data_IF_353434586949
#
_entry.id   IF_353434586949
#
_cell.length_a   1.000
_cell.length_b   1.000
_cell.length_c   1.000
_cell.angle_alpha   90.00
_cell.angle_beta   90.00
_cell.angle_gamma   90.00
#
_symmetry.space_group_name_H-M   'P 1'
#
loop_
_entity.id
_entity.type
_entity.pdbx_description
1 polymer ?
#
# COMPACT_ATOMS: atom_id res chain seq x y z
N UNK A 1 12.96 21.85 23.15
CA UNK A 1 12.30 20.63 22.61
C UNK A 1 13.02 20.50 21.42
N UNK A 2 13.90 18.54 21.61
CA UNK A 2 15.12 18.70 20.66
C UNK A 2 14.35 18.30 19.40
N UNK A 3 15.52 18.59 18.01
CA UNK A 3 15.13 18.82 16.58
C UNK A 3 14.38 17.26 15.92
N UNK A 4 14.36 15.88 16.77
CA UNK A 4 14.08 15.14 16.50
C UNK A 4 12.56 14.76 17.17
N UNK A 5 12.24 15.46 17.88
CA UNK A 5 10.61 14.88 18.34
C UNK A 5 10.11 14.40 17.75
N UNK A 6 9.19 13.27 18.11
CA UNK A 6 7.94 12.75 17.28
C UNK A 6 6.99 13.63 16.68
N UNK A 7 6.45 14.92 17.17
CA UNK A 7 5.75 15.60 16.43
C UNK A 7 6.32 16.55 14.62
N UNK A 8 7.20 16.35 14.71
CA UNK A 8 8.17 17.12 13.24
C UNK A 8 7.89 15.79 12.31
N UNK A 9 8.17 14.52 12.88
CA UNK A 9 7.81 13.20 11.63
C UNK A 9 6.90 13.36 11.91
N UNK A 10 5.64 13.18 12.81
CA UNK A 10 4.40 13.16 12.64
C UNK A 10 3.86 14.75 11.67
N UNK A 11 4.03 15.41 11.79
CA UNK A 11 3.83 16.75 9.92
C UNK A 11 3.64 16.59 9.22
N UNK A 12 5.12 15.78 8.94
CA UNK A 12 5.69 15.28 7.56
C UNK A 12 5.14 14.64 6.90
N UNK A 13 4.21 12.93 8.27
CA UNK A 13 3.67 11.84 7.67
C UNK A 13 2.37 12.70 7.49
N UNK A 14 1.44 13.69 8.27
CA UNK A 14 0.40 14.00 8.25
C UNK A 14 0.24 15.19 6.60
N UNK A 15 1.30 15.94 6.04
CA UNK A 15 1.26 16.20 4.76
C UNK A 15 1.06 14.95 3.65
N UNK A 16 1.83 13.56 3.74
CA UNK A 16 1.61 12.70 2.59
C UNK A 16 0.10 11.83 3.06
N UNK A 17 -0.71 12.20 4.27
CA UNK A 17 -1.88 12.01 4.42
C UNK A 17 -3.15 12.00 3.96
N UNK A 18 -2.79 13.40 3.20
CA UNK A 18 -3.68 13.93 1.98
C UNK A 18 -3.39 12.81 0.60
N UNK A 19 -2.63 12.85 0.43
CA UNK A 19 -2.46 12.23 -1.15
C UNK A 19 -2.75 10.88 -1.04
N UNK A 20 -2.83 10.49 0.15
CA UNK A 20 -3.48 8.49 0.10
C UNK A 20 -4.73 8.68 0.34
N UNK A 21 -5.68 9.33 0.75
CA UNK A 21 -7.03 9.53 1.15
C UNK A 21 -7.83 9.07 -0.39
N UNK A 22 -6.94 10.17 -1.63
CA UNK A 22 -7.92 9.78 -3.07
C UNK A 22 -7.04 9.03 -3.59
N UNK A 23 -5.54 7.91 -3.44
CA UNK A 23 -5.52 6.89 -4.26
C UNK A 23 -6.22 5.37 -3.71
N UNK A 24 -6.43 5.55 -2.26
CA UNK A 24 -7.33 4.65 -2.16
C UNK A 24 -8.86 4.30 -2.40
N UNK A 25 -9.55 5.33 -2.96
CA UNK A 25 -10.92 4.55 -3.90
C UNK A 25 -10.71 4.29 -5.31
N UNK A 26 -9.31 4.45 -5.83
CA UNK A 26 -8.91 4.27 -7.09
C UNK A 26 -9.81 3.39 -8.01
N UNK A 27 -10.05 2.08 -7.38
CA UNK A 27 -10.34 0.83 -8.25
C UNK A 27 -11.88 0.87 -8.38
N UNK A 28 -12.96 1.47 -7.14
CA UNK A 28 -14.12 1.50 -6.82
C UNK A 28 -14.28 3.02 -7.78
N UNK A 29 -13.76 3.98 -7.53
CA UNK A 29 -14.34 5.31 -8.84
C UNK A 29 -14.35 5.40 -9.79
N UNK A 30 -13.53 4.44 -10.61
CA UNK A 30 -13.29 4.40 -12.06
C UNK A 30 -13.79 2.87 -12.80
N UNK A 31 -15.05 2.38 -12.17
CA UNK A 31 -15.43 1.14 -12.91
C UNK A 31 -15.34 0.44 -14.54
N UNK A 32 -15.75 2.13 -15.26
CA UNK A 32 -15.67 1.69 -16.46
C UNK A 32 -15.10 0.95 -17.14
N UNK A 33 -15.19 0.08 -18.09
CA UNK A 33 -13.93 -0.70 -18.86
C UNK A 33 -12.79 -1.42 -17.68
N UNK A 34 -12.85 -1.55 -16.54
CA UNK A 34 -11.76 -1.65 -15.61
C UNK A 34 -10.18 -0.78 -15.94
N UNK A 35 -10.71 0.61 -16.43
CA UNK A 35 -9.61 1.73 -16.36
C UNK A 35 -8.98 1.62 -15.35
N UNK A 36 -9.48 1.93 -14.36
CA UNK A 36 -8.87 1.95 -12.59
C UNK A 36 -7.72 0.87 -12.24
N UNK A 37 -8.21 -0.40 -12.71
CA UNK A 37 -7.48 -1.67 -12.31
C UNK A 37 -6.11 -1.17 -12.95
N UNK A 38 -6.68 -1.11 -14.74
CA UNK A 38 -5.25 -1.37 -15.56
C UNK A 38 -4.25 0.24 -15.30
N UNK A 39 -4.58 1.10 -14.61
CA UNK A 39 -3.84 2.51 -14.29
C UNK A 39 -3.10 2.15 -13.06
N UNK A 40 -3.37 1.63 -12.04
CA UNK A 40 -2.87 0.88 -11.11
C UNK A 40 -1.95 -0.69 -11.02
N UNK A 41 -2.29 -1.22 -12.31
CA UNK A 41 -1.55 -2.13 -13.01
C UNK A 41 -0.12 -1.31 -13.53
N UNK A 42 -0.29 -0.36 -14.55
CA UNK A 42 0.43 0.27 -14.92
C UNK A 42 1.34 1.34 -13.90
N UNK A 43 0.78 1.53 -12.90
CA UNK A 43 1.94 2.09 -11.77
C UNK A 43 2.76 1.46 -10.69
N UNK A 44 1.93 0.28 -11.05
CA UNK A 44 3.18 -0.60 -10.43
C UNK A 44 4.40 -1.03 -11.31
N UNK A 45 4.06 -1.83 -12.37
CA UNK A 45 4.71 -2.25 -13.42
C UNK A 45 5.96 -0.70 -14.00
N UNK A 46 5.59 0.35 -13.98
CA UNK A 46 6.62 1.26 -14.14
C UNK A 46 7.37 1.48 -12.72
N UNK A 47 6.57 1.32 -11.67
CA UNK A 47 7.31 1.29 -10.43
C UNK A 47 8.42 0.02 -10.37
N UNK A 48 8.22 -0.74 -10.74
CA UNK A 48 9.10 -1.91 -10.79
C UNK A 48 10.65 -1.86 -11.40
N UNK A 49 9.72 -1.01 -12.80
CA UNK A 49 11.39 -0.15 -13.30
C UNK A 49 11.77 0.63 -12.60
N UNK A 50 11.42 1.43 -12.27
CA UNK A 50 12.11 2.83 -11.28
C UNK A 50 12.80 2.20 -9.70
N UNK A 51 12.50 1.10 -9.38
CA UNK A 51 13.18 0.55 -8.46
C UNK A 51 14.52 0.02 -8.59
N UNK A 52 14.54 -0.41 -9.59
CA UNK A 52 15.25 -1.08 -10.21
C UNK A 52 16.79 -0.05 -10.90
N UNK A 53 16.29 0.42 -11.44
CA UNK A 53 16.89 1.85 -12.59
C UNK A 53 17.48 2.86 -11.96
N UNK A 54 16.13 3.46 -11.28
CA UNK A 54 16.12 5.00 -11.30
C UNK A 54 16.28 5.37 -9.43
N UNK A 55 15.55 4.48 -9.19
CA UNK A 55 15.60 4.69 -7.12
C UNK A 55 17.17 5.05 -6.24
N UNK A 56 18.03 4.23 -6.61
CA UNK A 56 19.54 4.91 -5.83
C UNK A 56 20.02 5.81 -6.30
N UNK A 57 19.62 6.18 -7.19
CA UNK A 57 20.31 7.28 -8.84
C UNK A 57 19.74 8.42 -8.30
N UNK A 58 18.68 8.48 -8.26
CA UNK A 58 17.78 9.51 -8.15
C UNK A 58 18.15 9.80 -6.21
N UNK A 59 17.89 9.30 -5.14
CA UNK A 59 18.49 9.39 -3.99
C UNK A 59 19.34 9.66 -4.03
N UNK A 60 20.60 8.88 -4.65
CA UNK A 60 22.19 9.37 -4.42
C UNK A 60 22.11 10.71 -4.81
N UNK A 61 21.52 11.56 -5.62
CA UNK A 61 22.06 12.76 -6.39
C UNK A 61 21.21 13.89 -5.56
N UNK A 62 19.85 13.67 -5.35
CA UNK A 62 18.73 14.68 -4.73
C UNK A 62 19.10 14.44 -3.48
N UNK A 63 19.43 13.35 -2.69
CA UNK A 63 19.06 13.38 -0.97
C UNK A 63 17.34 12.96 -0.95
N UNK A 64 17.26 12.20 0.48
CA UNK A 64 16.06 11.75 0.54
C UNK A 64 14.69 12.87 0.98
N UNK A 65 15.41 14.34 1.18
CA UNK A 65 14.34 15.26 0.88
C UNK A 65 13.75 15.83 -0.16
N UNK A 66 14.43 15.94 -1.00
CA UNK A 66 14.11 16.77 -2.61
C UNK A 66 13.59 15.50 -2.75
N UNK A 67 14.35 14.13 -3.29
CA UNK A 67 13.56 13.48 -3.80
C UNK A 67 12.00 13.23 -3.14
N UNK A 68 11.30 13.11 -2.01
CA UNK A 68 10.33 13.37 -1.64
C UNK A 68 9.39 14.66 -2.11
N UNK A 69 10.17 15.57 -2.41
CA UNK A 69 9.27 16.97 -2.98
C UNK A 69 9.19 16.81 -4.13
N UNK A 70 9.88 16.24 -4.96
CA UNK A 70 9.89 16.29 -6.58
C UNK A 70 9.14 15.24 -6.80
N UNK A 71 8.60 13.94 -6.15
CA UNK A 71 7.96 12.81 -6.52
C UNK A 71 6.77 13.39 -5.91
N UNK A 72 6.43 14.19 -4.85
CA UNK A 72 5.15 14.64 -4.66
C UNK A 72 4.25 15.43 -5.57
N UNK A 73 5.50 16.43 -5.84
CA UNK A 73 4.97 17.24 -7.56
C UNK A 73 4.53 16.42 -8.73
N UNK A 74 5.39 15.02 -8.92
CA UNK A 74 4.73 14.40 -9.76
C UNK A 74 3.33 13.70 -9.62
N UNK A 75 3.02 13.45 -8.37
CA UNK A 75 1.47 12.44 -7.93
C UNK A 75 0.71 13.67 -8.31
N UNK A 76 0.55 15.12 -8.03
CA UNK A 76 -0.10 16.45 -8.68
C UNK A 76 -0.65 15.80 -10.23
N UNK A 77 -0.13 14.87 -10.99
CA UNK A 77 0.02 15.36 -12.55
C UNK A 77 -1.49 14.18 -12.74
N UNK A 78 -1.24 13.01 -11.48
CA UNK A 78 -2.22 11.89 -11.54
C UNK A 78 -3.56 12.08 -10.93
N UNK A 79 -3.36 13.09 -9.96
CA UNK A 79 -4.94 13.91 -9.28
C UNK A 79 -5.41 14.99 -10.43
N UNK A 80 -4.49 15.47 -11.03
CA UNK A 80 -5.22 16.13 -12.72
C UNK A 80 -5.98 15.61 -13.56
N UNK A 81 -5.25 14.46 -13.55
CA UNK A 81 -5.81 13.70 -15.17
C UNK A 81 -6.81 12.95 -14.33
N UNK A 82 -7.55 12.89 -12.97
CA UNK A 82 -8.46 12.15 -12.76
C UNK A 82 -9.78 13.25 -12.99
N UNK A 83 -9.48 14.37 -13.11
CA UNK A 83 -10.47 15.25 -13.57
C UNK A 83 -11.49 15.09 -14.35
N UNK A 84 -10.20 14.26 -15.66
CA UNK A 84 -10.78 13.88 -16.94
C UNK A 84 -10.68 12.87 -16.98
N UNK A 85 -10.75 11.36 -16.40
CA UNK A 85 -10.61 10.52 -16.32
C UNK A 85 -10.63 9.26 -17.67
N UNK A 86 -9.64 9.33 -18.62
CA UNK A 86 -9.86 8.96 -20.04
C UNK A 86 -8.26 8.02 -19.83
N UNK A 87 -8.31 7.21 -21.08
CA UNK A 87 -6.86 6.24 -21.66
C UNK A 87 -6.19 6.69 -21.62
N UNK A 88 -6.09 8.05 -22.35
CA UNK A 88 -4.87 9.13 -22.65
C UNK A 88 -4.53 9.44 -21.86
N UNK A 89 -5.11 10.11 -20.99
CA UNK A 89 -4.74 11.36 -19.58
C UNK A 89 -4.49 10.26 -18.60
N UNK A 90 -5.24 9.30 -18.54
CA UNK A 90 -4.44 7.97 -16.77
C UNK A 90 -3.43 7.07 -16.87
N UNK A 91 -3.80 6.58 -18.15
CA UNK A 91 -2.22 6.17 -18.63
C UNK A 91 -1.11 6.66 -18.88
N UNK A 92 -0.60 8.00 -19.24
CA UNK A 92 0.41 8.80 -19.59
C UNK A 92 0.79 8.73 -17.53
N UNK A 93 0.07 9.29 -17.01
CA UNK A 93 -0.23 10.02 -15.94
C UNK A 93 0.39 8.89 -14.72
N UNK A 94 -0.24 7.43 -14.89
CA UNK A 94 -0.01 6.16 -14.20
C UNK A 94 1.49 6.30 -14.37
N UNK A 95 2.36 6.09 -16.07
CA UNK A 95 3.54 5.84 -15.68
C UNK A 95 4.55 7.18 -15.35
N UNK A 96 4.07 8.25 -15.02
CA UNK A 96 5.20 9.12 -14.63
C UNK A 96 4.72 8.88 -12.74
N UNK A 97 3.85 8.38 -12.24
CA UNK A 97 3.55 8.62 -10.71
C UNK A 97 4.27 6.98 -10.32
N UNK A 98 4.19 6.00 -11.47
CA UNK A 98 5.09 4.73 -11.15
C UNK A 98 6.56 4.78 -11.09
N UNK A 99 7.30 5.58 -12.34
CA UNK A 99 8.15 6.11 -12.13
C UNK A 99 8.56 7.04 -10.57
N UNK A 100 8.12 8.21 -10.23
CA UNK A 100 8.22 8.53 -8.95
C UNK A 100 7.92 8.03 -7.97
N UNK A 101 6.97 6.68 -7.59
CA UNK A 101 6.52 6.46 -6.39
C UNK A 101 7.48 5.30 -5.82
N UNK A 102 8.68 5.02 -6.38
CA UNK A 102 9.54 4.07 -6.15
C UNK A 102 10.95 4.99 -5.41
N UNK A 103 11.14 5.80 -5.73
CA UNK A 103 12.69 7.10 -5.32
C UNK A 103 11.75 7.21 -3.54
N UNK A 104 10.16 7.86 -4.19
CA UNK A 104 9.38 8.22 -2.83
C UNK A 104 9.36 7.69 -1.57
N UNK A 105 8.77 6.56 -2.17
CA UNK A 105 8.79 5.33 -1.08
C UNK A 105 9.86 4.95 -0.26
N UNK A 106 11.05 4.70 -1.39
CA UNK A 106 12.67 4.38 -0.38
C UNK A 106 12.99 5.22 0.10
N UNK A 107 12.72 6.95 -0.15
CA UNK A 107 13.40 8.20 0.32
C UNK A 107 12.69 7.95 1.87
N UNK A 108 11.17 7.68 2.11
CA UNK A 108 10.12 7.48 3.25
C UNK A 108 11.02 6.76 4.12
N UNK A 109 10.70 5.54 3.79
CA UNK A 109 11.70 4.80 4.66
C UNK A 109 12.91 4.82 5.07
N UNK A 110 13.80 5.32 4.37
CA UNK A 110 15.27 5.54 4.62
C UNK A 110 15.33 7.00 5.58
N UNK A 111 14.70 7.81 5.35
CA UNK A 111 14.53 8.85 6.23
C UNK A 111 14.10 8.59 7.75
N UNK A 112 12.98 7.62 7.44
CA UNK A 112 12.34 7.15 9.04
C UNK A 112 12.89 6.34 9.84
N UNK A 113 14.24 5.25 8.70
CA UNK A 113 15.20 4.96 9.95
C UNK A 113 15.89 5.65 10.60
N UNK A 114 16.65 6.86 9.54
CA UNK A 114 17.50 7.41 10.16
C UNK A 114 17.15 8.11 11.47
N UNK A 115 15.96 8.77 11.04
CA UNK A 115 15.30 9.69 12.27
C UNK A 115 15.16 8.78 13.37
N UNK A 116 14.90 7.84 13.30
CA UNK A 116 14.93 6.60 14.28
C UNK A 116 16.23 5.98 15.02
N UNK A 117 17.08 5.98 14.50
CA UNK A 117 18.55 5.95 14.62
C UNK A 117 18.92 7.06 15.28
N UNK A 118 18.56 8.11 15.11
CA UNK A 118 19.29 9.48 15.71
C UNK A 118 18.49 9.71 16.95
N UNK A 119 17.06 9.63 16.93
CA UNK A 119 16.45 9.68 18.14
C UNK A 119 16.75 8.33 19.45
N UNK A 120 17.05 7.18 18.61
CA UNK A 120 17.31 6.32 19.78
C UNK A 120 18.81 6.74 20.37
N UNK A 121 19.84 6.90 19.63
CA UNK A 121 21.20 7.60 20.04
C UNK A 121 21.06 8.44 21.35
N UNK A 122 20.44 9.48 20.74
CA UNK A 122 20.10 10.67 21.88
C UNK A 122 19.45 10.06 22.89
N UNK A 123 18.25 9.34 23.04
CA UNK A 123 17.43 9.03 24.03
C UNK A 123 18.04 7.55 25.08
N UNK A 124 19.47 7.01 24.03
CA UNK A 124 20.24 5.85 25.11
C UNK A 124 18.98 4.33 24.83
N UNK A 125 17.89 4.55 24.13
CA UNK A 125 16.89 3.70 23.97
C UNK A 125 18.14 2.39 22.67
N UNK A 126 17.46 0.89 23.09
CA UNK A 126 17.48 -0.26 21.73
C UNK A 126 17.25 0.14 20.39
N UNK A 127 17.78 0.71 19.25
CA UNK A 127 17.85 1.30 18.08
C UNK A 127 16.70 0.48 17.01
N UNK A 128 16.39 -0.68 17.29
CA UNK A 128 15.37 -2.33 16.91
C UNK A 128 14.27 -1.84 17.41
N UNK A 129 13.88 -1.45 18.63
CA UNK A 129 12.22 -0.82 18.97
C UNK A 129 11.99 -0.12 18.63
N UNK A 130 12.83 1.17 18.27
CA UNK A 130 12.44 2.79 18.28
C UNK A 130 12.12 2.88 16.58
N UNK A 131 13.15 1.74 16.09
CA UNK A 131 12.93 1.96 14.27
C UNK A 131 11.22 1.52 14.25
N UNK A 132 11.13 0.31 14.87
CA UNK A 132 9.60 -0.31 14.49
C UNK A 132 8.72 0.54 14.93
N UNK A 133 8.53 0.92 16.09
CA UNK A 133 7.67 2.55 16.95
C UNK A 133 7.80 3.50 16.13
N UNK A 134 8.46 3.95 15.15
CA UNK A 134 8.34 5.31 14.12
C UNK A 134 7.80 4.30 13.07
N UNK A 135 8.08 3.46 12.20
CA UNK A 135 7.04 2.61 11.17
C UNK A 135 5.66 2.40 11.95
N UNK A 136 5.60 2.10 12.91
CA UNK A 136 4.22 1.81 13.73
C UNK A 136 2.90 3.41 13.50
N UNK A 137 4.10 4.24 14.13
CA UNK A 137 3.39 5.83 14.20
C UNK A 137 3.01 6.20 12.63
N UNK A 138 4.23 5.83 11.55
CA UNK A 138 3.54 6.25 10.55
C UNK A 138 2.92 5.53 9.87
N UNK A 139 2.38 4.23 10.01
CA UNK A 139 1.51 3.50 9.08
C UNK A 139 0.48 3.46 9.62
N UNK A 140 0.25 3.89 11.37
CA UNK A 140 -1.17 4.10 11.74
C UNK A 140 -1.89 5.38 10.79
N UNK A 141 -0.64 6.95 10.82
CA UNK A 141 -1.15 8.00 10.19
C UNK A 141 -1.51 7.21 8.74
N UNK A 142 -0.52 6.33 8.09
CA UNK A 142 -0.71 6.41 6.77
C UNK A 142 -2.17 5.70 6.28
N UNK A 143 -2.31 4.72 6.94
CA UNK A 143 -3.27 3.56 6.82
C UNK A 143 -4.82 4.56 7.50
N UNK A 144 -4.70 5.21 8.15
CA UNK A 144 -5.77 6.28 8.62
C UNK A 144 -6.56 7.04 7.10
N UNK A 145 -5.87 7.50 6.33
CA UNK A 145 -5.83 7.94 5.28
C UNK A 145 -7.30 7.11 4.55
N UNK A 146 -7.13 5.69 4.23
CA UNK A 146 -8.20 4.83 3.92
C UNK A 146 -9.69 4.82 4.49
N UNK A 147 -9.35 5.09 5.40
CA UNK A 147 -10.81 5.73 6.19
C UNK A 147 -11.42 6.50 5.40
N UNK A 148 -10.69 8.12 5.44
CA UNK A 148 -11.49 9.10 5.17
C UNK A 148 -11.75 8.86 3.42
N UNK A 149 -10.80 8.32 3.05
CA UNK A 149 -11.22 8.29 1.62
C UNK A 149 -11.96 7.67 0.92
N UNK A 150 -12.30 6.21 1.34
CA UNK A 150 -13.33 5.39 0.86
C UNK A 150 -14.77 5.97 2.12
N UNK A 151 -14.64 6.82 2.91
CA UNK A 151 -15.73 7.12 3.46
C UNK A 151 -16.15 8.36 2.78
N UNK A 152 -15.75 9.29 2.10
CA UNK A 152 -15.74 9.94 0.77
C UNK A 152 -16.53 9.55 -0.52
N UNK A 153 -16.06 8.08 -0.85
CA UNK A 153 -16.42 7.43 -1.61
C UNK A 153 -17.71 6.60 -1.66
N UNK A 154 -17.68 6.18 -0.39
CA UNK A 154 -19.04 5.47 0.09
C UNK A 154 -20.46 6.44 -0.01
N UNK A 155 -19.99 7.70 0.43
CA UNK A 155 -21.01 8.55 0.17
C UNK A 155 -21.56 9.05 -0.84
N UNK A 156 -20.86 9.16 -1.72
CA UNK A 156 -21.14 9.93 -3.11
C UNK A 156 -21.69 8.52 -3.74
N UNK A 157 -21.02 7.64 -3.92
CA UNK A 157 -21.82 6.45 -4.25
C UNK A 157 -23.52 6.32 -3.48
N UNK A 158 -23.42 6.03 -2.73
CA UNK A 158 -24.78 5.60 -1.66
C UNK A 158 -25.81 7.27 -2.17
N UNK A 159 -25.23 8.35 -2.49
CA UNK A 159 -26.34 8.92 -3.14
C UNK A 159 -26.21 9.11 -4.18
N UNK A 160 -25.51 8.45 -5.40
CA UNK A 160 -25.84 8.24 -6.74
C UNK A 160 -27.32 7.31 -6.84
N UNK A 161 -26.81 5.89 -5.89
CA UNK A 161 -27.57 5.20 -6.08
C UNK A 161 -29.33 5.39 -5.62
N UNK A 162 -29.07 6.04 -4.16
CA UNK A 162 -30.71 6.93 -3.84
C UNK A 162 -31.68 7.48 -4.97
N UNK A 163 -31.01 8.30 -6.19
CA UNK A 163 -31.36 8.72 -7.21
C UNK A 163 -31.57 7.86 -8.47
N UNK A 164 -31.07 6.71 -8.49
CA UNK A 164 -31.16 5.69 -9.64
C UNK A 164 -31.73 4.62 -8.89
N UNK A 165 -33.06 4.60 -8.38
CA UNK A 165 -34.26 2.91 -8.13
C UNK A 165 -34.04 2.21 -9.42
N UNK A 166 -33.24 1.20 -9.60
CA UNK A 166 -32.93 0.26 -10.80
C UNK A 166 -32.62 -0.82 -9.82
N UNK A 167 -33.75 -1.75 -9.59
CA UNK A 167 -34.07 -3.06 -9.03
C UNK A 167 -33.06 -3.77 -9.81
N UNK A 168 -31.83 -4.15 -9.40
CA UNK A 168 -31.22 -5.50 -9.57
C UNK A 168 -31.76 -6.67 -9.19
N UNK A 169 -32.44 -7.40 -9.62
CA UNK A 169 -32.58 -8.61 -9.32
C UNK A 169 -32.09 -9.53 -9.84
N UNK A 170 -30.64 -9.72 -8.95
CA UNK A 170 -29.68 -10.96 -9.09
C UNK A 170 -30.16 -12.24 -8.79
N UNK A 171 -30.90 -12.42 -9.79
CA UNK A 171 -31.11 -14.19 -9.85
C UNK A 171 -29.70 -14.92 -9.74
N UNK A 172 -29.86 -16.06 -9.00
CA UNK A 172 -28.58 -16.98 -9.16
C UNK A 172 -27.22 -16.73 -9.63
N UNK A 173 -26.25 -15.79 -9.23
CA UNK A 173 -24.67 -15.50 -9.21
C UNK A 173 -24.22 -16.65 -8.35
N UNK A 174 -23.82 -17.42 -8.05
CA UNK A 174 -22.84 -18.00 -7.20
C UNK A 174 -21.65 -16.90 -6.88
N UNK A 175 -21.37 -15.99 -5.71
CA UNK A 175 -20.82 -15.55 -5.40
C UNK A 175 -19.38 -15.94 -4.82
N UNK A 176 -18.27 -15.15 -4.48
CA UNK A 176 -16.88 -15.97 -3.73
C UNK A 176 -15.81 -17.22 -3.94
N UNK A 177 -15.79 -18.33 -3.99
CA UNK A 177 -15.08 -19.08 -4.36
C UNK A 177 -15.80 -19.82 -6.19
N UNK A 178 -16.83 -20.05 -6.32
CA UNK A 178 -17.85 -20.16 -7.36
C UNK A 178 -17.59 -19.05 -8.35
N UNK A 179 -17.21 -17.71 -8.56
CA UNK A 179 -17.37 -16.76 -9.23
C UNK A 179 -16.52 -17.58 -10.74
N UNK A 180 -17.64 -17.32 -11.34
CA UNK A 180 -16.90 -17.87 -12.99
C UNK A 180 -16.07 -16.45 -12.95
N UNK A 181 -15.25 -17.00 -13.75
CA UNK A 181 -14.61 -15.84 -14.55
C UNK A 181 -15.63 -14.94 -15.37
N UNK A 182 -15.22 -13.23 -15.37
CA UNK A 182 -16.73 -12.72 -16.00
C UNK A 182 -16.22 -13.10 -17.66
N UNK A 183 -17.20 -14.04 -17.81
CA UNK A 183 -18.25 -14.36 -19.15
C UNK A 183 -18.33 -13.11 -19.84
N UNK A 184 -17.69 -12.97 -20.67
CA UNK A 184 -18.27 -11.35 -21.74
C UNK A 184 -19.75 -12.17 -22.30
N UNK A 185 -20.50 -11.89 -21.05
CA UNK A 185 -21.88 -12.21 -21.71
C UNK A 185 -22.40 -11.38 -22.26
N UNK A 186 -22.19 -11.39 -23.76
CA UNK A 186 -23.23 -10.62 -24.65
C UNK A 186 -24.17 -11.58 -24.55
N UNK A 187 -24.98 -11.21 -23.26
CA UNK A 187 -26.41 -11.27 -23.16
C UNK A 187 -27.01 -10.48 -24.17
N UNK A 188 -27.84 -11.28 -25.22
CA UNK A 188 -28.59 -10.79 -25.65
C UNK A 188 -29.74 -10.37 -25.45
N UNK A 189 -29.73 -8.73 -24.98
CA UNK A 189 -30.81 -7.88 -24.46
C UNK A 189 -31.28 -7.85 -25.78
N UNK A 190 -32.66 -8.67 -25.68
CA UNK A 190 -33.86 -8.80 -25.96
C UNK A 190 -34.23 -7.28 -25.42
N UNK A 191 -34.11 -6.10 -26.15
CA UNK A 191 -34.90 -5.02 -26.42
C UNK A 191 -36.36 -5.06 -26.41
N UNK A 192 -37.11 -5.08 -25.19
CA UNK A 192 -38.28 -5.21 -24.79
C UNK A 192 -38.43 -3.56 -24.87
N UNK A 193 -38.47 -3.05 -25.96
CA UNK A 193 -38.94 -1.26 -26.21
C UNK A 193 -39.71 -1.68 -25.22
N UNK A 194 -39.93 -0.61 -23.67
CA UNK A 194 -40.99 0.23 -22.97
C UNK A 194 -40.63 1.30 -23.16
N UNK A 195 -41.70 1.99 -23.73
CA UNK A 195 -41.47 3.33 -24.50
C UNK A 195 -42.32 4.25 -22.98
N UNK A 196 -41.15 4.70 -22.18
CA UNK A 196 -41.28 5.77 -21.37
C UNK A 196 -40.57 6.60 -21.77
N UNK A 197 -41.65 7.83 -22.37
CA UNK A 197 -41.96 9.27 -22.24
C UNK A 197 -40.66 9.86 -21.73
N UNK A 198 -39.97 10.59 -22.52
CA UNK A 198 -38.85 12.35 -22.44
C UNK A 198 -38.56 12.97 -21.54
N UNK A 199 -39.15 12.68 -20.08
CA UNK A 199 -38.95 13.42 -18.80
C UNK A 199 -37.76 12.90 -18.00
N UNK A 200 -37.12 11.53 -18.27
CA UNK A 200 -36.42 10.77 -17.88
C UNK A 200 -34.83 11.09 -18.30
N UNK A 201 -34.41 11.53 -19.41
CA UNK A 201 -33.13 12.21 -19.66
C UNK A 201 -32.53 13.63 -18.82
N UNK A 202 -33.42 14.50 -19.06
CA UNK A 202 -32.88 15.81 -17.86
C UNK A 202 -32.18 15.24 -16.50
N UNK A 203 -33.30 14.23 -15.83
CA UNK A 203 -33.15 13.70 -14.38
C UNK A 203 -31.75 13.09 -14.32
N UNK A 204 -31.39 11.86 -15.72
CA UNK A 204 -30.90 11.42 -15.35
C UNK A 204 -29.01 12.15 -15.91
N UNK A 205 -29.49 12.97 -16.17
CA UNK A 205 -28.25 14.35 -16.69
C UNK A 205 -27.95 15.37 -15.51
N UNK A 206 -28.64 15.31 -15.12
CA UNK A 206 -28.38 16.41 -14.08
C UNK A 206 -28.08 15.21 -12.56
N UNK A 207 -29.08 14.19 -12.41
CA UNK A 207 -28.00 13.43 -11.26
C UNK A 207 -26.65 13.09 -11.59
N UNK A 208 -25.95 12.67 -13.08
CA UNK A 208 -24.93 12.37 -13.53
C UNK A 208 -23.95 13.45 -13.39
N UNK A 209 -24.33 14.66 -13.41
CA UNK A 209 -23.88 16.18 -13.82
C UNK A 209 -23.89 17.06 -11.87
N UNK A 210 -24.37 16.16 -11.55
CA UNK A 210 -24.12 16.83 -9.58
C UNK A 210 -23.12 15.82 -9.46
N UNK A 211 -23.35 14.59 -9.68
CA UNK A 211 -22.64 13.45 -9.19
C UNK A 211 -20.56 14.19 -9.55
N UNK A 212 -20.40 13.91 -11.11
CA UNK A 212 -19.60 14.73 -11.33
C UNK A 212 -18.94 16.05 -10.99
N UNK A 213 -20.19 16.54 -10.95
CA UNK A 213 -19.58 18.08 -9.88
C UNK A 213 -19.12 17.94 -8.41
N UNK A 214 -19.68 17.21 -7.53
CA UNK A 214 -19.24 16.69 -6.02
C UNK A 214 -17.60 16.56 -6.46
N UNK A 215 -17.63 15.25 -7.45
CA UNK A 215 -15.99 14.51 -7.48
C UNK A 215 -15.16 15.31 -7.53
N UNK A 216 -15.70 16.47 -8.95
CA UNK A 216 -14.40 17.58 -9.28
C UNK A 216 -14.46 18.71 -7.98
N UNK A 217 -15.32 19.04 -7.29
CA UNK A 217 -15.22 19.78 -6.39
C UNK A 217 -14.13 19.17 -5.03
N UNK A 218 -14.19 17.79 -5.04
CA UNK A 218 -13.57 17.46 -4.46
C UNK A 218 -12.16 16.79 -4.85
N UNK A 219 -11.69 16.81 -5.68
CA UNK A 219 -10.72 16.98 -6.37
C UNK A 219 -10.06 18.03 -6.57
N UNK A 220 -10.73 19.20 -6.28
CA UNK A 220 -10.12 20.48 -6.30
C UNK A 220 -9.70 20.79 -5.07
N UNK A 221 -10.42 20.67 -3.48
CA UNK A 221 -10.00 20.83 -2.53
C UNK A 221 -8.71 19.89 -2.13
N UNK A 222 -8.64 18.70 -2.61
CA UNK A 222 -7.17 17.98 -2.29
C UNK A 222 -6.25 18.55 -2.93
N UNK A 223 -6.92 19.14 -4.43
CA UNK A 223 -5.65 19.60 -4.94
C UNK A 223 -4.72 21.19 -4.26
N UNK A 224 -6.16 21.93 -3.97
CA UNK A 224 -5.41 23.22 -2.80
C UNK A 224 -5.19 22.69 -1.36
N UNK A 225 -4.64 21.37 -0.89
CA UNK A 225 -5.03 21.07 0.35
C UNK A 225 -3.03 20.34 -0.33
N UNK A 226 -2.92 20.18 -1.39
CA UNK A 226 -1.81 19.24 -1.45
C UNK A 226 -0.78 20.21 -1.99
N UNK A 227 -1.00 21.35 -2.46
CA UNK A 227 -0.43 22.30 -2.89
C UNK A 227 0.31 23.10 -1.43
N UNK A 228 -0.92 23.38 -0.72
CA UNK A 228 -1.36 23.80 1.09
C UNK A 228 0.44 22.96 1.51
N UNK A 229 0.21 21.81 1.47
CA UNK A 229 1.38 20.63 1.86
C UNK A 229 2.81 20.52 1.58
N UNK A 230 2.59 21.04 0.10
CA UNK A 230 4.11 21.37 -0.57
C UNK A 230 4.39 22.39 0.28
N UNK A 231 3.90 23.43 0.55
CA UNK A 231 4.32 24.62 1.06
C UNK A 231 4.57 24.81 2.36
N UNK A 232 3.96 23.80 3.12
CA UNK A 232 4.76 23.59 4.44
C UNK A 232 5.91 22.48 4.50
N UNK A 233 5.38 21.62 3.53
CA UNK A 233 6.58 20.74 3.59
C UNK A 233 8.31 21.54 3.33
N UNK A 234 7.97 22.75 2.61
CA UNK A 234 9.39 22.98 1.43
C UNK A 234 9.54 24.48 2.55
N UNK A 235 8.64 24.92 3.29
CA UNK A 235 9.21 25.86 4.45
C UNK A 235 10.09 25.13 5.77
N UNK A 236 9.48 24.10 5.96
CA UNK A 236 9.66 22.94 6.93
C UNK A 236 11.26 22.79 6.70
N UNK A 237 11.43 22.61 5.48
CA UNK A 237 12.33 22.11 4.59
C UNK A 237 13.81 23.15 4.97
N UNK A 238 13.11 24.32 4.78
CA UNK A 238 13.49 25.62 4.40
C UNK A 238 14.60 26.12 5.91
N UNK A 239 13.83 25.89 6.76
CA UNK A 239 13.91 26.32 8.20
C UNK A 239 15.15 25.35 8.89
N UNK A 240 15.25 24.13 7.87
CA UNK A 240 16.64 23.14 8.34
C UNK A 240 17.14 22.53 7.93
N UNK A 241 18.32 22.75 7.30
CA UNK A 241 19.43 21.96 7.24
C UNK A 241 20.03 21.57 8.59
N UNK A 242 19.94 20.04 8.10
CA UNK A 242 20.55 19.41 8.90
C UNK A 242 20.62 18.15 8.27
N UNK A 243 21.91 17.89 7.90
CA UNK A 243 22.50 16.68 7.87
C UNK A 243 23.04 15.62 6.73
N UNK A 244 22.46 15.88 5.27
CA UNK A 244 23.22 14.74 4.63
C UNK A 244 24.24 15.28 3.96
N UNK A 245 25.48 15.31 5.02
CA UNK A 245 26.96 15.23 4.51
C UNK A 245 27.37 13.97 4.79
N UNK A 246 27.41 13.15 3.11
CA UNK A 246 28.20 12.31 2.45
C UNK A 246 29.52 13.09 1.80
N UNK A 247 29.93 14.07 2.63
CA UNK A 247 31.15 14.48 2.09
C UNK A 247 32.25 13.97 2.12
N UNK A 248 32.76 13.71 1.01
CA UNK A 248 34.55 12.31 0.59
C UNK A 248 34.02 11.19 0.57
N UNK A 249 33.49 10.95 -1.03
CA UNK A 249 35.10 10.44 -1.36
C UNK A 249 34.18 11.19 -2.89
N UNK A 250 34.93 11.70 -3.54
CA UNK A 250 35.30 12.26 -4.83
C UNK A 250 34.82 11.10 -6.57
N UNK A 251 33.77 10.46 -6.35
CA UNK A 251 33.43 10.13 -7.48
C UNK A 251 32.47 10.65 -8.38
N UNK A 252 32.24 10.47 -9.49
CA UNK A 252 31.32 10.70 -10.51
C UNK A 252 30.56 9.26 -10.37
N UNK A 253 29.82 8.99 -9.23
CA UNK A 253 29.02 7.54 -9.87
C UNK A 253 28.66 7.44 -10.57
N UNK A 254 28.92 6.84 -11.57
CA UNK A 254 28.26 6.14 -13.03
C UNK A 254 27.08 6.18 -12.40
N UNK A 255 26.02 5.86 -13.03
CA UNK A 255 24.48 5.10 -13.66
C UNK A 255 24.72 3.89 -13.10
N UNK A 256 25.76 3.23 -14.07
CA UNK A 256 26.05 1.64 -14.04
C UNK A 256 26.39 1.53 -12.50
N UNK A 257 27.48 1.87 -11.85
CA UNK A 257 27.81 1.53 -10.46
C UNK A 257 27.13 1.45 -9.83
N UNK A 258 25.99 2.56 -9.51
CA UNK A 258 24.86 2.73 -8.89
C UNK A 258 23.44 1.28 -8.95
N UNK A 259 23.57 1.38 -10.10
CA UNK A 259 22.94 -0.31 -10.60
C UNK A 259 23.59 -1.25 -10.27
N UNK A 260 24.65 -1.23 -10.52
CA UNK A 260 25.58 -3.01 -10.38
C UNK A 260 25.11 -3.34 -8.66
N UNK A 261 25.65 -2.12 -8.12
CA UNK A 261 25.31 -1.99 -6.49
C UNK A 261 23.88 -2.46 -5.88
N UNK A 262 23.12 -2.56 -6.34
CA UNK A 262 21.29 -2.49 -6.26
C UNK A 262 21.71 -4.20 -6.47
N UNK A 263 21.65 -4.35 -8.46
CA UNK A 263 22.18 -5.63 -8.35
C UNK A 263 23.00 -6.88 -7.65
N UNK A 264 23.75 -6.20 -7.28
CA UNK A 264 24.95 -6.64 -6.01
C UNK A 264 23.91 -7.25 -4.93
N UNK A 265 23.08 -5.69 -4.53
CA UNK A 265 22.37 -6.50 -2.88
C UNK A 265 21.34 -7.20 -3.49
N UNK A 266 20.88 -7.56 -4.29
CA UNK A 266 20.20 -8.76 -4.96
C UNK A 266 20.64 -9.85 -4.82
N UNK A 267 22.20 -9.91 -4.38
CA UNK A 267 22.73 -11.39 -3.98
C UNK A 267 23.12 -11.26 -2.97
N UNK A 268 22.45 -10.37 -1.61
CA UNK A 268 23.09 -10.99 -0.62
C UNK A 268 21.63 -11.65 0.04
N UNK A 269 22.17 -13.12 0.74
CA UNK A 269 21.71 -14.38 0.81
C UNK A 269 20.05 -14.18 1.82
N UNK A 270 20.17 -12.62 2.48
CA UNK A 270 18.97 -12.52 3.68
C UNK A 270 18.19 -11.85 2.28
N UNK A 271 18.40 -11.01 1.50
CA UNK A 271 17.42 -10.51 0.50
C UNK A 271 16.73 -11.45 0.04
N UNK A 272 17.41 -12.24 -0.68
CA UNK A 272 16.70 -13.17 -1.82
C UNK A 272 15.48 -14.56 -1.16
N UNK A 273 15.80 -14.45 0.78
CA UNK A 273 14.97 -15.44 1.77
C UNK A 273 13.62 -14.34 1.90
N UNK A 274 13.55 -12.78 1.88
CA UNK A 274 12.55 -12.38 1.96
C UNK A 274 11.86 -11.88 0.59
N UNK A 275 12.50 -12.29 -0.01
CA UNK A 275 11.56 -12.36 -1.60
C UNK A 275 10.09 -12.14 -1.38
N UNK A 276 9.68 -13.88 -1.10
CA UNK A 276 8.39 -14.23 -1.01
C UNK A 276 7.39 -13.13 -0.34
N UNK A 277 8.30 -13.14 1.30
CA UNK A 277 7.37 -12.51 2.07
C UNK A 277 6.92 -11.25 1.95
N UNK A 278 8.18 -10.38 1.66
CA UNK A 278 7.88 -9.11 0.75
C UNK A 278 6.32 -9.36 -0.44
N UNK A 279 6.84 -10.01 -1.28
CA UNK A 279 5.83 -10.15 -2.68
C UNK A 279 4.78 -10.32 -2.07
N UNK A 280 4.43 -11.62 -0.97
CA UNK A 280 3.08 -12.00 0.09
C UNK A 280 2.36 -10.52 0.49
N UNK A 281 3.11 -9.69 0.84
CA UNK A 281 2.52 -8.02 1.60
C UNK A 281 1.82 -7.04 0.50
N UNK A 282 2.98 -7.80 -0.97
CA UNK A 282 1.95 -6.80 -2.45
C UNK A 282 0.71 -7.49 -2.86
N UNK A 283 0.46 -9.16 -2.96
CA UNK A 283 -0.34 -9.51 -3.69
C UNK A 283 -1.10 -9.74 -2.50
N UNK A 284 -1.50 -9.84 -1.41
CA UNK A 284 -2.05 -10.02 -0.05
C UNK A 284 -3.17 -8.81 -0.44
N UNK A 285 -2.60 -7.49 -0.49
CA UNK A 285 -3.45 -6.02 -1.10
C UNK A 285 -4.08 -5.51 -1.96
N UNK A 286 -3.56 -6.51 -3.15
CA UNK A 286 -4.27 -6.42 -4.35
C UNK A 286 -5.08 -7.32 -4.14
N UNK A 287 -5.44 -8.72 -3.39
CA UNK A 287 -6.64 -9.51 -3.41
C UNK A 287 -8.05 -8.59 -2.43
N UNK A 288 -7.38 -8.32 -1.05
CA UNK A 288 -8.06 -7.53 -0.49
C UNK A 288 -8.74 -6.14 -1.29
N UNK A 289 -8.30 -5.40 -1.88
CA UNK A 289 -8.42 -3.86 -3.12
C UNK A 289 -9.39 -4.42 -4.31
N UNK A 290 -9.29 -5.79 -4.63
CA UNK A 290 -9.83 -5.75 -6.39
C UNK A 290 -10.66 -7.23 -5.79
N UNK A 291 -10.22 -8.37 -5.71
CA UNK A 291 -10.66 -9.73 -5.52
C UNK A 291 -11.68 -9.96 -4.62
N UNK A 292 -11.69 -8.89 -3.48
CA UNK A 292 -12.49 -9.49 -2.35
C UNK A 292 -13.71 -8.26 -2.63
N UNK A 293 -13.68 -7.23 -2.52
CA UNK A 293 -14.59 -6.33 -2.82
C UNK A 293 -15.21 -6.95 -4.20
N UNK A 294 -15.11 -7.53 -5.14
CA UNK A 294 -15.33 -7.41 -5.87
C UNK A 294 -16.44 -8.89 -5.77
N UNK A 295 -15.33 -9.80 -6.06
CA UNK A 295 -16.02 -11.31 -6.07
C UNK A 295 -16.98 -11.56 -4.83
N UNK A 296 -16.59 -11.15 -3.48
CA UNK A 296 -17.46 -11.41 -2.63
C UNK A 296 -18.35 -9.91 -1.66
N UNK A 297 -17.40 -8.75 -1.82
CA UNK A 297 -18.80 -7.98 -1.20
C UNK A 297 -19.67 -7.10 -2.35
N UNK A 298 -19.21 -6.88 -3.59
CA UNK A 298 -19.31 -6.64 -4.49
C UNK A 298 -21.03 -7.50 -4.91
N UNK A 299 -20.63 -8.49 -5.30
CA UNK A 299 -21.36 -9.78 -5.26
C UNK A 299 -22.61 -10.08 -4.33
N UNK A 300 -22.24 -9.82 -3.06
CA UNK A 300 -23.18 -10.24 -2.52
C UNK A 300 -24.72 -8.77 -2.07
N UNK A 301 -23.55 -7.71 -1.60
CA UNK A 301 -23.99 -6.71 -0.87
C UNK A 301 -24.21 -5.78 -1.80
N UNK A 302 -22.97 -5.74 -3.14
CA UNK A 302 -23.60 -4.72 -3.83
C UNK A 302 -22.15 -3.22 -3.81
N UNK A 303 -21.77 -2.30 -4.52
CA UNK A 303 -20.48 -1.77 -4.49
C UNK A 303 -20.53 -0.27 -3.46
N UNK A 304 -21.45 -0.21 -3.01
CA UNK A 304 -21.92 0.63 -1.91
C UNK A 304 -21.08 0.38 -0.50
N UNK A 305 -21.09 -0.70 -0.58
CA UNK A 305 -20.94 -1.31 0.61
C UNK A 305 -18.97 -1.47 0.80
N UNK A 306 -18.39 -1.76 -0.23
CA UNK A 306 -17.08 -1.95 -0.77
C UNK A 306 -16.30 -0.45 0.23
N UNK A 307 -16.75 0.68 0.04
CA UNK A 307 -16.17 1.55 1.21
C UNK A 307 -15.84 1.38 2.27
N UNK A 308 -17.48 0.83 2.91
CA UNK A 308 -17.25 0.60 4.38
C UNK A 308 -16.51 -0.51 4.76
N UNK A 309 -16.62 -1.48 4.03
CA UNK A 309 -15.42 -2.91 4.30
C UNK A 309 -14.25 -2.43 4.44
N UNK A 310 -13.91 -1.86 3.37
CA UNK A 310 -12.31 -1.04 3.75
C UNK A 310 -11.63 -0.29 4.10
N UNK A 311 -12.88 0.80 4.81
CA UNK A 311 -12.80 1.17 6.20
C UNK A 311 -12.34 0.40 7.04
N UNK A 312 -13.00 -0.70 7.42
CA UNK A 312 -12.78 -1.43 8.93
C UNK A 312 -11.69 -2.06 8.30
N UNK A 313 -11.07 -2.31 7.26
CA UNK A 313 -9.77 -2.95 6.78
C UNK A 313 -8.73 -2.11 7.63
N UNK A 314 -8.83 -0.46 6.71
CA UNK A 314 -8.07 0.43 7.28
C UNK A 314 -8.14 0.71 8.82
N UNK A 315 -9.41 1.07 9.25
CA UNK A 315 -8.87 0.99 10.66
C UNK A 315 -8.52 -0.06 11.60
N UNK A 316 -8.51 -1.00 11.26
CA UNK A 316 -7.77 -2.11 12.05
C UNK A 316 -6.43 -2.43 11.73
N UNK A 317 -5.93 -1.96 10.74
CA UNK A 317 -4.01 -1.55 10.06
C UNK A 317 -4.24 -0.53 10.85
N UNK A 318 -4.49 0.25 11.02
CA UNK A 318 -4.03 1.33 11.38
C UNK A 318 -3.66 1.73 13.05
N UNK A 319 -4.88 0.65 13.70
CA UNK A 319 -4.66 0.55 15.33
C UNK A 319 -3.62 -0.33 15.69
N UNK A 320 -3.78 -1.35 14.73
CA UNK A 320 -2.77 -2.94 14.82
C UNK A 320 -0.92 -2.28 14.40
N UNK A 321 -1.01 -1.22 13.60
CA UNK A 321 0.11 -0.87 13.22
C UNK A 321 0.95 -0.03 14.34
N UNK A 322 0.00 0.74 15.47
CA UNK A 322 0.15 1.51 16.23
C UNK A 322 0.63 0.67 17.58
N UNK A 323 -0.29 -0.29 17.62
CA UNK A 323 -0.18 -1.21 18.67
C UNK A 323 1.59 -2.24 18.57
N UNK A 324 1.61 -3.15 17.42
CA UNK A 324 2.41 -3.61 17.09
C UNK A 324 3.64 -3.26 17.44
N UNK A 325 3.90 -1.54 16.80
CA UNK A 325 5.15 -1.10 16.58
C UNK A 325 5.38 -0.84 18.10
N UNK A 326 4.74 -0.44 19.39
CA UNK A 326 4.91 -0.23 20.66
C UNK A 326 5.18 -1.41 21.38
N UNK A 327 4.89 -2.52 20.84
CA UNK A 327 4.71 -3.79 21.75
C UNK A 327 5.56 -4.45 21.28
N UNK A 328 6.45 -4.46 20.32
CA UNK A 328 8.02 -4.90 19.61
C UNK A 328 8.88 -4.73 20.87
N UNK A 329 8.21 -3.03 21.36
CA UNK A 329 9.36 -3.84 22.66
C UNK A 329 9.37 -4.71 23.88
N UNK A 330 8.32 -5.33 23.88
CA UNK A 330 8.14 -6.02 25.15
C UNK A 330 8.15 -7.54 24.84
N UNK A 331 7.36 -7.98 23.70
CA UNK A 331 7.25 -9.35 22.44
C UNK A 331 8.07 -8.88 21.71
N UNK A 332 8.82 -10.19 21.48
CA UNK A 332 9.36 -10.53 20.18
C UNK A 332 8.67 -10.58 18.68
N UNK A 333 9.09 -9.97 17.55
CA UNK A 333 8.79 -9.64 16.36
C UNK A 333 8.07 -10.89 15.79
N UNK A 334 8.95 -12.07 15.98
CA UNK A 334 8.88 -13.71 15.45
C UNK A 334 7.26 -13.63 15.87
N UNK A 335 6.55 -13.54 16.81
CA UNK A 335 5.28 -13.89 17.27
C UNK A 335 4.32 -12.88 16.52
N UNK A 336 4.66 -11.89 16.39
CA UNK A 336 3.57 -11.28 15.57
C UNK A 336 3.66 -11.24 14.05
N UNK A 337 4.68 -11.96 13.41
CA UNK A 337 4.70 -12.76 12.19
C UNK A 337 3.84 -13.89 12.25
N UNK A 338 4.09 -14.68 13.10
CA UNK A 338 3.64 -15.59 13.06
C UNK A 338 1.59 -15.69 13.66
N UNK A 339 1.49 -14.87 14.36
CA UNK A 339 -0.14 -14.31 14.44
C UNK A 339 -0.75 -13.55 12.94
N UNK A 340 -0.01 -12.72 12.28
CA UNK A 340 -0.39 -12.51 11.31
C UNK A 340 -0.91 -14.03 10.51
N UNK A 341 0.40 -14.68 9.92
CA UNK A 341 0.49 -15.52 9.26
C UNK A 341 -0.84 -16.42 9.41
N UNK A 342 -0.67 -17.43 10.98
CA UNK A 342 -2.15 -17.73 11.32
C UNK A 342 -4.01 -16.96 11.10
N UNK A 343 -3.65 -15.37 11.26
CA UNK A 343 -4.78 -15.27 11.11
C UNK A 343 -5.08 -15.35 9.58
N UNK A 344 -4.39 -14.90 8.79
CA UNK A 344 -4.41 -15.03 6.79
C UNK A 344 -4.64 -16.36 6.42
N UNK A 345 -4.05 -17.81 7.25
CA UNK A 345 -4.31 -18.63 6.71
C UNK A 345 -5.69 -18.98 7.26
N UNK A 346 -6.08 -18.81 8.10
CA UNK A 346 -7.70 -18.88 8.44
C UNK A 346 -8.50 -18.35 7.83
N UNK A 347 -8.29 -17.50 7.55
CA UNK A 347 -9.17 -16.74 6.53
C UNK A 347 -9.17 -16.80 5.35
N UNK A 348 -8.30 -17.21 4.69
CA UNK A 348 -8.13 -18.36 3.31
C UNK A 348 -8.63 -19.51 3.74
N UNK A 349 -8.71 -20.33 4.67
CA UNK A 349 -9.46 -21.32 5.03
C UNK A 349 -11.00 -21.23 5.15
N UNK A 350 -11.51 -20.16 5.09
CA UNK A 350 -12.78 -20.05 5.64
C UNK A 350 -13.04 -19.64 4.04
N UNK A 351 -12.23 -18.47 3.39
CA UNK A 351 -12.81 -18.21 2.25
C UNK A 351 -12.73 -19.26 1.16
N UNK A 352 -12.32 -20.38 1.41
CA UNK A 352 -12.34 -21.42 0.35
C UNK A 352 -13.78 -22.23 0.63
N UNK A 353 -14.31 -21.92 2.17
CA UNK A 353 -15.50 -22.52 2.18
C UNK A 353 -16.59 -22.14 1.90
N UNK A 354 -16.48 -20.41 2.31
CA UNK A 354 -17.21 -19.82 2.80
C UNK A 354 -18.65 -19.29 1.80
N UNK A 355 -19.70 -19.78 1.05
CA UNK A 355 -20.30 -18.94 0.27
C UNK A 355 -21.19 -18.01 0.90
N UNK A 356 -20.99 -16.80 0.37
CA UNK A 356 -21.30 -15.43 0.80
C UNK A 356 -23.04 -15.13 0.70
N UNK A 357 -23.06 -14.95 1.61
CA UNK A 357 -24.96 -14.37 1.92
C UNK A 357 -25.21 -12.82 2.70
N UNK A 358 -26.18 -11.99 1.82
CA UNK A 358 -26.47 -10.90 2.31
C UNK A 358 -27.19 -11.25 3.47
N UNK A 359 -27.59 -12.15 4.27
CA UNK A 359 -27.86 -12.13 5.60
C UNK A 359 -26.99 -12.12 6.79
N UNK A 360 -26.07 -12.70 6.24
CA UNK A 360 -24.29 -12.74 6.69
C UNK A 360 -23.82 -11.30 6.75
N UNK A 361 -24.02 -10.14 6.80
CA UNK A 361 -23.34 -8.88 6.72
C UNK A 361 -22.36 -8.42 7.95
N UNK A 362 -22.39 -9.27 8.81
CA UNK A 362 -21.59 -8.73 9.88
C UNK A 362 -20.08 -10.16 9.69
N UNK A 363 -20.51 -10.59 8.51
CA UNK A 363 -18.75 -11.57 8.25
C UNK A 363 -18.02 -11.15 7.34
N UNK A 364 -18.07 -10.02 6.20
CA UNK A 364 -17.56 -9.56 5.43
C UNK A 364 -16.68 -8.13 6.41
N UNK A 365 -17.35 -8.03 7.22
CA UNK A 365 -16.62 -6.85 8.20
C UNK A 365 -15.68 -7.66 9.04
N UNK A 366 -15.44 -8.92 9.58
CA UNK A 366 -15.05 -9.24 10.47
C UNK A 366 -13.87 -9.66 9.67
N UNK A 367 -13.88 -10.60 8.56
CA UNK A 367 -12.68 -11.15 7.34
C UNK A 367 -12.03 -9.46 7.20
N UNK A 368 -12.82 -8.69 7.14
CA UNK A 368 -12.03 -7.50 6.28
C UNK A 368 -11.11 -6.64 7.44
N UNK A 369 -12.02 -6.86 9.04
CA UNK A 369 -10.59 -6.60 10.19
C UNK A 369 -9.85 -7.42 10.16
N UNK A 370 -9.93 -8.37 10.34
CA UNK A 370 -8.73 -9.39 10.83
C UNK A 370 -7.72 -9.62 9.29
N UNK A 371 -8.12 -9.26 8.35
CA UNK A 371 -7.49 -8.90 7.15
C UNK A 371 -6.30 -7.76 7.75
N UNK A 372 -7.10 -6.95 8.09
CA UNK A 372 -6.20 -5.49 8.11
C UNK A 372 -5.27 -5.54 9.66
N UNK A 373 -5.50 -6.48 10.74
CA UNK A 373 -4.67 -7.24 11.87
C UNK A 373 -3.24 -7.70 11.03
N UNK A 374 -3.97 -8.84 10.11
CA UNK A 374 -2.34 -9.03 9.35
C UNK A 374 -2.02 -8.21 8.31
N UNK A 375 -2.05 -7.34 7.63
CA UNK A 375 -1.81 -6.08 7.10
C UNK A 375 -0.77 -5.51 7.61
N UNK A 376 -1.29 -5.24 8.99
CA UNK A 376 -0.58 -4.13 10.05
C UNK A 376 0.41 -4.64 10.34
N UNK A 377 1.14 -6.10 10.36
CA UNK A 377 2.24 -6.60 10.48
C UNK A 377 2.90 -6.69 9.39
N UNK A 378 2.77 -6.99 7.92
CA UNK A 378 3.40 -6.76 6.73
C UNK A 378 3.39 -5.58 6.74
N UNK A 379 3.01 -4.19 6.65
CA UNK A 379 3.46 -3.29 6.27
C UNK A 379 4.51 -2.33 7.64
N UNK A 380 3.68 -2.94 8.78
CA UNK A 380 5.15 -1.94 9.61
C UNK A 380 6.21 -2.43 10.29
N UNK A 381 6.29 -4.16 10.22
CA UNK A 381 7.08 -5.26 10.97
C UNK A 381 7.95 -5.73 9.93
N UNK A 382 7.98 -5.43 8.37
CA UNK A 382 8.50 -5.87 7.43
C UNK A 382 9.09 -4.92 7.41
N UNK A 383 8.87 -3.68 6.96
CA UNK A 383 9.72 -2.13 6.97
C UNK A 383 10.25 -2.08 7.86
N UNK A 384 9.85 -2.14 8.92
CA UNK A 384 10.82 -2.23 10.24
C UNK A 384 12.31 -3.34 10.33
N UNK A 385 11.90 -4.30 10.03
CA UNK A 385 12.75 -5.59 9.66
C UNK A 385 13.88 -5.32 8.71
N UNK A 386 13.51 -4.67 7.73
CA UNK A 386 14.41 -4.20 6.21
C UNK A 386 14.96 -2.91 7.36
N UNK A 387 14.83 -1.74 7.71
CA UNK A 387 15.69 -0.81 8.19
C UNK A 387 16.80 -1.38 9.40
N UNK A 388 16.05 -2.55 10.46
CA UNK A 388 17.68 -2.80 11.01
C UNK A 388 18.15 -3.92 10.15
N UNK A 389 17.60 -4.87 9.27
CA UNK A 389 19.00 -5.60 9.05
C UNK A 389 19.70 -5.61 8.18
N UNK A 390 19.30 -4.19 7.53
CA UNK A 390 20.13 -3.57 6.05
C UNK A 390 20.85 -2.30 6.59
N UNK A 391 21.30 -2.09 7.88
CA UNK A 391 21.72 -0.72 8.24
C UNK A 391 22.97 -0.43 7.58
N UNK A 392 23.82 -0.76 6.85
CA UNK A 392 24.45 -0.25 5.70
C UNK A 392 24.29 0.30 4.37
N UNK A 393 23.60 -0.54 3.53
CA UNK A 393 22.87 -0.11 2.82
C UNK A 393 21.32 -0.27 2.41
N UNK A 394 20.55 0.70 3.11
CA UNK A 394 19.30 1.07 3.56
C UNK A 394 18.69 1.50 2.17
N UNK A 395 19.17 2.64 1.58
CA UNK A 395 18.96 3.23 0.25
C UNK A 395 18.57 1.43 -0.73
N UNK A 396 19.05 1.10 -1.02
CA UNK A 396 19.01 -0.60 -1.75
C UNK A 396 18.25 -1.16 -1.11
N UNK A 397 18.21 -1.55 -0.12
CA UNK A 397 17.31 -2.23 0.61
C UNK A 397 15.97 -2.35 0.27
N UNK A 398 15.56 -0.76 0.84
CA UNK A 398 13.88 -0.43 0.37
C UNK A 398 13.98 -0.46 -0.94
N UNK A 399 14.52 0.06 -1.99
CA UNK A 399 14.59 0.10 -3.01
C UNK A 399 14.21 -1.38 -3.92
N UNK A 400 14.60 -2.35 -3.05
CA UNK A 400 14.49 -3.99 -3.38
C UNK A 400 13.37 -4.48 -2.85
N UNK A 401 13.18 -3.82 -1.43
CA UNK A 401 11.39 -4.41 -0.62
C UNK A 401 10.54 -3.47 -1.66
N UNK A 402 10.78 -2.68 -2.28
CA UNK A 402 10.01 -2.05 -2.94
C UNK A 402 9.34 -2.36 -4.90
N UNK A 403 10.56 -2.95 -4.89
CA UNK A 403 10.62 -3.72 -6.26
C UNK A 403 9.44 -4.94 -6.14
N UNK A 404 10.17 -6.09 -5.26
CA UNK A 404 9.49 -7.46 -5.04
C UNK A 404 7.83 -6.68 -4.14
N UNK A 405 7.67 -6.27 -3.58
CA UNK A 405 6.06 -5.58 -3.00
C UNK A 405 5.18 -5.21 -4.69
N UNK A 406 6.15 -4.03 -5.54
CA UNK A 406 5.51 -3.91 -6.85
C UNK A 406 5.27 -4.99 -7.31
N UNK A 407 5.90 -5.82 -7.42
CA UNK A 407 5.76 -7.17 -8.66
C UNK A 407 4.72 -8.03 -8.03
N UNK A 408 4.28 -7.87 -6.56
CA UNK A 408 3.43 -8.82 -6.21
C UNK A 408 1.91 -8.44 -6.12
N UNK A 409 2.13 -6.68 -6.16
CA UNK A 409 0.89 -5.66 -6.54
C UNK A 409 0.30 -6.23 -8.11
N UNK A 410 1.54 -5.94 -8.69
CA UNK A 410 1.26 -6.09 -10.08
C UNK A 410 0.76 -7.57 -11.03
N UNK A 411 1.49 -8.38 -10.29
CA UNK A 411 0.58 -10.13 -10.81
C UNK A 411 -1.16 -10.00 -9.68
N UNK A 412 -0.94 -9.73 -8.77
CA UNK A 412 -2.33 -9.77 -8.38
C UNK A 412 -3.31 -8.90 -9.31
N UNK A 413 -3.60 -7.45 -9.47
CA UNK A 413 -4.44 -6.93 -10.59
C UNK A 413 -3.94 -7.19 -12.00
N UNK A 414 -2.84 -8.08 -12.52
CA UNK A 414 -2.63 -8.23 -13.60
C UNK A 414 -3.37 -9.49 -13.71
N UNK A 415 -3.49 -10.63 -12.77
CA UNK A 415 -4.15 -11.69 -13.19
C UNK A 415 -5.81 -11.80 -12.70
N UNK A 416 -5.99 -10.62 -12.03
CA UNK A 416 -7.53 -10.25 -11.42
C UNK A 416 -8.32 -10.64 -12.42
N UNK A 417 -8.52 -10.15 -13.76
CA UNK A 417 -9.53 -10.29 -14.91
C UNK A 417 -9.47 -12.03 -15.42
N UNK A 418 -8.37 -12.49 -15.49
CA UNK A 418 -7.76 -14.00 -16.04
C UNK A 418 -8.16 -14.94 -15.20
N UNK A 419 -7.72 -15.09 -13.84
CA UNK A 419 -7.61 -16.07 -13.13
C UNK A 419 -9.14 -16.32 -12.16
N UNK A 420 -9.70 -17.61 -12.12
CA UNK A 420 -10.66 -18.08 -10.98
C UNK A 420 -10.11 -17.62 -9.41
N UNK A 421 -11.27 -17.46 -8.85
CA UNK A 421 -11.06 -16.84 -7.07
C UNK A 421 -10.39 -18.34 -6.34
N UNK A 422 -10.82 -19.37 -6.86
CA UNK A 422 -9.99 -20.43 -6.00
C UNK A 422 -8.21 -20.33 -6.43
N UNK A 423 -8.02 -19.89 -7.52
CA UNK A 423 -6.53 -20.34 -8.01
C UNK A 423 -5.83 -19.26 -7.06
N UNK A 424 -6.71 -17.63 -6.95
CA UNK A 424 -6.33 -16.62 -6.62
C UNK A 424 -6.17 -17.00 -5.16
N UNK A 425 -6.60 -17.99 -4.25
CA UNK A 425 -6.36 -18.16 -2.89
C UNK A 425 -5.22 -18.94 -2.70
N UNK A 426 -5.23 -20.31 -3.68
CA UNK A 426 -4.11 -21.25 -3.61
C UNK A 426 -2.96 -20.53 -4.11
N UNK A 427 -2.38 -19.35 -4.81
CA UNK A 427 -1.38 -18.43 -4.90
C UNK A 427 -1.40 -17.86 -3.54
N UNK A 428 -2.26 -17.40 -2.70
CA UNK A 428 -2.16 -16.25 -2.00
C UNK A 428 -1.55 -17.26 -0.61
N UNK A 429 -2.22 -18.47 -0.63
CA UNK A 429 -1.69 -19.55 0.78
C UNK A 429 -0.38 -19.88 0.17
N UNK A 430 0.24 -20.48 -0.65
CA UNK A 430 1.73 -20.82 -1.30
C UNK A 430 2.79 -19.60 -0.72
N UNK A 431 2.22 -18.52 -1.87
CA UNK A 431 3.82 -17.65 -0.91
C UNK A 431 3.34 -17.20 0.31
N UNK A 432 2.45 -16.78 1.24
CA UNK A 432 2.51 -16.79 2.56
C UNK A 432 3.21 -18.05 3.02
N UNK A 433 3.09 -19.17 2.89
CA UNK A 433 3.97 -20.80 3.37
C UNK A 433 5.40 -20.51 3.39
N UNK A 434 5.82 -20.26 1.71
CA UNK A 434 6.70 -20.38 1.44
C UNK A 434 7.60 -19.19 2.06
N UNK A 435 6.91 -17.85 2.09
CA UNK A 435 7.66 -16.22 3.08
C UNK A 435 7.89 -16.67 4.55
N UNK A 436 6.97 -17.28 4.86
CA UNK A 436 7.04 -17.78 6.70
C UNK A 436 8.08 -18.47 6.79
N UNK A 437 8.24 -20.00 5.76
CA UNK A 437 9.05 -20.81 6.08
C UNK A 437 10.55 -19.69 5.51
N UNK A 438 11.07 -19.47 4.70
CA UNK A 438 12.17 -18.37 4.41
C UNK A 438 12.29 -17.33 5.26
N UNK A 439 11.26 -16.73 5.86
CA UNK A 439 11.60 -15.71 7.16
C UNK A 439 11.88 -16.63 8.38
N UNK A 440 11.30 -17.90 8.71
CA UNK A 440 12.27 -18.35 9.96
C UNK A 440 13.70 -18.86 9.57
N UNK A 441 14.19 -19.04 8.32
CA UNK A 441 15.72 -19.27 8.27
C UNK A 441 16.22 -18.32 8.37
N UNK A 442 16.13 -16.97 7.78
CA UNK A 442 16.37 -15.45 8.48
C UNK A 442 16.70 -15.10 9.79
N UNK A 443 15.32 -15.87 10.73
CA UNK A 443 15.61 -15.15 11.71
C UNK A 443 16.49 -16.34 12.69
N UNK A 444 16.22 -16.96 12.23
CA UNK A 444 17.35 -18.63 12.31
C UNK A 444 19.02 -17.69 12.44
N UNK A 445 19.21 -17.54 11.15
CA UNK A 445 20.88 -17.32 10.54
C UNK A 445 20.96 -15.76 11.47
N UNK A 446 20.44 -15.29 11.74
CA UNK A 446 20.71 -13.81 12.68
C UNK A 446 20.65 -14.14 14.05
N UNK A 447 20.24 -15.58 14.55
CA UNK A 447 20.34 -15.11 15.76
C UNK A 447 21.30 -16.30 15.98
N UNK A 448 22.28 -17.07 15.24
CA UNK A 448 23.00 -17.65 15.39
C UNK A 448 23.95 -16.68 15.31
N UNK A 449 24.29 -16.06 14.90
CA UNK A 449 24.95 -14.45 14.06
C UNK A 449 25.37 -14.26 16.10
N UNK A 450 24.29 -13.56 16.27
CA UNK A 450 23.89 -12.64 17.35
C UNK A 450 24.95 -13.53 18.48
N UNK A 451 24.55 -14.52 18.81
CA UNK A 451 24.88 -15.74 19.74
C UNK A 451 26.54 -15.40 19.36
N UNK A 452 27.37 -16.00 18.50
CA UNK A 452 28.46 -16.16 18.21
C UNK A 452 29.04 -14.79 18.61
N UNK A 453 28.49 -13.37 18.28
CA UNK A 453 29.47 -12.19 18.53
C UNK A 453 29.14 -11.86 20.00
N UNK A 454 27.90 -12.51 21.08
CA UNK A 454 28.16 -12.27 22.47
C UNK A 454 29.15 -13.22 22.45
N UNK A 455 29.65 -14.74 22.68
CA UNK A 455 30.61 -15.68 22.67
C UNK A 455 32.06 -15.06 22.61
N UNK A 456 32.25 -13.77 21.45
CA UNK A 456 33.36 -13.27 21.19
C UNK A 456 33.99 -12.38 22.60
N UNK A 457 32.64 -11.41 22.95
CA UNK A 457 32.70 -10.08 23.58
C UNK A 457 33.06 -10.95 25.16
N UNK A 458 32.65 -12.35 25.24
CA UNK A 458 32.73 -12.63 26.66
C UNK A 458 33.85 -12.96 26.77
N UNK A 459 34.98 -13.67 25.75
CA UNK A 459 36.05 -13.84 25.95
C UNK A 459 37.18 -12.66 25.53
N UNK A 460 36.84 -11.60 25.55
CA UNK A 460 37.65 -10.36 25.40
C UNK A 460 37.68 -9.53 26.42
N UNK A 461 36.78 -9.91 27.31
CA UNK A 461 36.73 -8.87 29.28
C UNK A 461 38.51 -10.04 29.63
N UNK A 462 39.02 -9.25 30.12
CA UNK A 462 40.14 -9.20 31.12
C UNK A 462 39.79 -9.43 32.68
N UNK A 463 39.53 -11.03 32.87
CA UNK A 463 39.37 -11.08 34.08
C UNK A 463 40.08 -10.32 35.25
#
# INVERSE_FOLDING_TARGET
IGPLSPPVLFVKCCSLYLLMIFFSPQSSLNPLEGLGVVSLSVIYGSQIFSSIVLTPFIICKLGCKWTIIISMCVYITYTLANFYPKWYTLIPTSVLVGIAGSPFWTAQCTYLTLSAKQYALKAGKMKTHIISQYFGIFFFIFQSSRIWGNLISSLILNFARRKVSIIQNLDNTSCGVSDNLPTLTTGNINHSESTTTNSSGYLVYTILGTYVGMIKFIFLVYFLCYIFNIIIYLTLSLLRTCGEKKKNDESRQDFLTNLLVTLKHLRDRRQWLLIPLTMYSGVEQGFILSDYTKSYVTCSLGMEFVGYVIIVFGAMTSVCSFLFGKLCKYISRIFFFNLAAATNIICIAVLFVWAPSPEQLGVFFIFSGLWGLADAVWQTLVNALYGILFEDNREAAFANYLLWKSLGHFLSFGYSSFLRVNIKLCILLFILVVGMVLYGTVEYIEGKKMKIVLSRENIDMPV
#
